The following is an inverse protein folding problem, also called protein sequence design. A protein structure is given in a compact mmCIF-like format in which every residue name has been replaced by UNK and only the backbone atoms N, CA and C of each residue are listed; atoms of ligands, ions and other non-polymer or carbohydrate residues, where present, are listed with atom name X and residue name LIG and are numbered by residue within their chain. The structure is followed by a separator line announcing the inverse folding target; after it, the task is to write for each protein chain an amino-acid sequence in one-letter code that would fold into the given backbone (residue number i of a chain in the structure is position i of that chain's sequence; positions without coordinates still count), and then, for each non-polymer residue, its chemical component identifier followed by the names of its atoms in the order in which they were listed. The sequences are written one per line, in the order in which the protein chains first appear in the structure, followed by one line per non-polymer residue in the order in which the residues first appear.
data_IF_502170004716
#
_entry.id   IF_502170004716
#
_cell.length_a   1.000
_cell.length_b   1.000
_cell.length_c   1.000
_cell.angle_alpha   90.00
_cell.angle_beta   90.00
_cell.angle_gamma   90.00
#
_symmetry.space_group_name_H-M   'P 1'
#
loop_
_entity.id
_entity.type
_entity.pdbx_description
1 polymer ?
#
# COMPACT_ATOMS: atom_id res chain seq x y z
N UNK A 1 -6.61 56.77 59.81
CA UNK A 1 -5.79 55.55 59.15
C UNK A 1 -6.53 54.97 58.25
N UNK A 2 -6.36 54.76 57.41
CA UNK A 2 -7.50 54.17 56.04
C UNK A 2 -6.70 53.14 55.38
N UNK A 3 -7.14 51.91 55.53
CA UNK A 3 -6.67 50.64 55.34
C UNK A 3 -6.75 50.15 54.21
N UNK A 4 -5.36 50.80 53.09
CA UNK A 4 -4.93 50.61 51.97
C UNK A 4 -5.69 49.01 51.75
N UNK A 5 -6.52 48.14 50.89
CA UNK A 5 -6.72 47.19 50.52
C UNK A 5 -5.67 46.61 49.18
N UNK A 6 -4.91 45.51 48.76
CA UNK A 6 -3.77 45.13 48.42
C UNK A 6 -4.61 44.86 47.02
N UNK A 7 -4.31 45.70 45.86
CA UNK A 7 -4.39 45.39 44.25
C UNK A 7 -4.54 44.23 43.87
N UNK A 8 -3.88 42.82 44.96
CA UNK A 8 -3.55 41.26 44.84
C UNK A 8 -4.37 40.55 44.21
N UNK A 9 -5.72 40.65 44.63
CA UNK A 9 -6.91 39.79 44.56
C UNK A 9 -7.65 39.95 43.56
N UNK A 10 -7.40 41.35 42.74
CA UNK A 10 -8.26 41.17 41.21
C UNK A 10 -7.76 40.64 40.11
N UNK A 11 -5.96 40.46 40.32
CA UNK A 11 -4.98 39.58 39.28
C UNK A 11 -5.12 37.99 39.28
N UNK A 12 -5.70 37.54 40.27
CA UNK A 12 -6.15 36.23 40.62
C UNK A 12 -6.40 35.32 39.33
N UNK A 13 -7.89 35.60 39.07
CA UNK A 13 -8.36 35.20 38.08
C UNK A 13 -8.30 35.56 36.66
N UNK A 14 -7.92 36.61 36.49
CA UNK A 14 -6.98 36.59 35.32
C UNK A 14 -5.81 35.67 34.83
N UNK A 15 -4.76 35.61 35.77
CA UNK A 15 -3.53 34.84 36.14
C UNK A 15 -4.14 33.47 35.88
N UNK A 16 -5.33 32.92 36.42
CA UNK A 16 -5.83 31.63 36.64
C UNK A 16 -6.21 31.32 34.86
N UNK A 17 -7.10 32.38 34.40
CA UNK A 17 -7.59 32.26 32.80
C UNK A 17 -6.24 32.42 31.89
N UNK A 18 -5.88 33.10 32.05
CA UNK A 18 -4.30 33.10 31.03
C UNK A 18 -3.86 31.80 31.35
N UNK A 19 -3.54 31.18 32.69
CA UNK A 19 -2.84 29.90 32.95
C UNK A 19 -4.11 28.30 31.77
N UNK A 20 -4.79 28.71 31.97
CA UNK A 20 -5.84 27.73 31.57
C UNK A 20 -5.34 27.81 29.77
N UNK A 21 -5.58 29.22 29.51
CA UNK A 21 -5.49 29.21 28.22
C UNK A 21 -4.09 29.06 27.52
N UNK A 22 -3.35 28.65 27.77
CA UNK A 22 -1.70 28.75 27.78
C UNK A 22 -1.46 26.91 27.75
N UNK A 23 -2.35 26.38 28.77
CA UNK A 23 -2.08 24.93 28.87
C UNK A 23 -2.79 24.09 27.78
N UNK A 24 -4.44 24.54 27.80
CA UNK A 24 -5.20 23.76 26.56
C UNK A 24 -4.24 24.10 25.03
N UNK A 25 -4.29 25.92 24.89
CA UNK A 25 -3.00 26.19 24.22
C UNK A 25 -2.04 25.45 23.60
N UNK A 26 -1.00 25.01 24.90
CA UNK A 26 -0.19 24.45 24.74
C UNK A 26 -0.23 22.67 24.51
N UNK A 27 -1.16 22.02 24.84
CA UNK A 27 -1.91 20.65 24.80
C UNK A 27 -2.20 20.73 23.13
N UNK A 28 -2.97 21.23 23.17
CA UNK A 28 -3.52 21.37 21.34
C UNK A 28 -2.33 21.67 20.27
N UNK A 29 -1.34 22.40 20.49
CA UNK A 29 -0.24 22.69 19.88
C UNK A 29 0.61 21.68 20.03
N UNK A 30 0.98 20.96 21.01
CA UNK A 30 1.57 19.82 21.25
C UNK A 30 1.57 18.30 20.70
N UNK A 31 0.19 18.27 20.58
CA UNK A 31 -0.03 16.96 20.35
C UNK A 31 0.33 16.26 19.07
N UNK A 32 0.38 16.88 17.50
CA UNK A 32 1.13 16.78 16.64
C UNK A 32 2.32 16.20 16.48
N UNK A 33 3.40 16.92 17.26
CA UNK A 33 4.50 16.74 17.97
C UNK A 33 4.46 15.21 18.82
N UNK A 34 3.66 15.18 20.13
CA UNK A 34 3.63 13.52 20.89
C UNK A 34 3.24 12.32 20.32
N UNK A 35 2.45 12.79 18.79
CA UNK A 35 1.87 11.49 18.33
C UNK A 35 3.16 11.14 17.49
N UNK A 36 4.02 12.21 16.78
CA UNK A 36 5.17 11.63 15.82
C UNK A 36 6.62 11.27 16.94
N UNK A 37 5.96 11.27 18.10
CA UNK A 37 7.25 11.04 19.01
C UNK A 37 7.05 9.40 19.72
N UNK A 38 5.83 8.90 19.39
CA UNK A 38 5.54 7.49 19.30
C UNK A 38 5.54 7.07 20.79
N UNK A 39 4.99 8.16 21.47
CA UNK A 39 4.41 8.18 23.14
C UNK A 39 3.30 7.47 22.97
N UNK A 40 2.41 7.83 22.05
CA UNK A 40 1.07 7.80 22.29
C UNK A 40 0.22 6.88 21.32
N UNK A 41 -0.21 5.59 21.31
CA UNK A 41 -0.38 4.94 19.80
C UNK A 41 -1.85 5.03 20.11
N UNK A 42 -2.28 6.26 19.65
CA UNK A 42 -4.37 6.93 19.59
C UNK A 42 -4.78 6.37 18.51
N UNK A 43 -5.40 5.12 17.72
CA UNK A 43 -6.21 5.31 16.67
C UNK A 43 -6.60 6.05 16.23
N UNK A 44 -6.11 6.59 15.02
CA UNK A 44 -7.05 7.50 14.43
C UNK A 44 -8.82 7.24 14.19
N UNK A 45 -8.89 8.49 14.80
CA UNK A 45 -10.33 8.23 14.26
C UNK A 45 -10.83 7.57 12.81
N UNK A 46 -12.40 6.54 12.83
CA UNK A 46 -12.79 6.59 11.34
C UNK A 46 -12.54 7.50 10.12
N UNK A 47 -13.03 8.50 10.34
CA UNK A 47 -13.03 9.51 9.49
C UNK A 47 -11.44 10.29 9.40
N UNK A 48 -10.47 9.83 10.43
CA UNK A 48 -9.50 9.88 9.46
C UNK A 48 -8.61 9.43 9.10
N UNK A 49 -9.11 8.00 9.34
CA UNK A 49 -8.57 6.81 8.34
C UNK A 49 -8.80 7.02 7.15
N UNK A 50 -10.35 7.12 6.99
CA UNK A 50 -10.58 7.57 5.55
C UNK A 50 -9.86 8.59 4.84
N UNK A 51 -10.11 9.75 5.38
CA UNK A 51 -9.53 10.86 4.61
C UNK A 51 -7.41 10.97 4.38
N UNK A 52 -6.77 10.07 5.12
CA UNK A 52 -5.69 9.79 5.02
C UNK A 52 -5.63 8.64 3.84
N UNK A 53 -6.72 7.30 4.02
CA UNK A 53 -6.67 6.87 2.42
C UNK A 53 -7.06 7.52 1.48
N UNK A 54 -7.43 8.28 1.35
CA UNK A 54 -8.30 9.37 -0.12
C UNK A 54 -6.94 9.94 -0.86
N UNK A 55 -5.93 10.61 0.53
CA UNK A 55 -4.96 11.18 0.54
C UNK A 55 -3.43 10.58 -0.60
N UNK A 56 -3.94 9.05 -0.04
CA UNK A 56 -3.18 8.34 -1.39
C UNK A 56 -3.84 7.80 -2.41
N UNK A 57 -5.01 7.81 -3.05
CA UNK A 57 -5.70 7.68 -4.08
C UNK A 57 -5.62 9.07 -4.82
N UNK A 58 -5.32 10.22 -4.76
CA UNK A 58 -5.31 11.17 -5.69
C UNK A 58 -4.00 11.18 -6.57
N UNK A 59 -3.26 10.53 -6.42
CA UNK A 59 -2.18 10.10 -7.57
C UNK A 59 -2.63 9.20 -8.69
N UNK A 60 -4.10 9.08 -8.42
CA UNK A 60 -4.75 7.84 -9.81
C UNK A 60 -4.88 8.62 -11.07
N UNK A 61 -4.76 7.65 -12.02
CA UNK A 61 -4.57 8.02 -13.28
C UNK A 61 -6.04 9.29 -13.51
N UNK A 62 -7.15 8.67 -12.83
CA UNK A 62 -8.50 9.41 -12.87
C UNK A 62 -8.74 10.72 -12.29
N UNK A 63 -7.32 10.84 -11.39
CA UNK A 63 -7.51 11.90 -10.10
C UNK A 63 -7.59 13.61 -10.60
N UNK A 64 -8.32 14.32 -11.25
CA UNK A 64 -8.46 15.25 -11.69
C UNK A 64 -8.73 16.38 -10.26
N UNK A 65 -8.34 17.28 -10.12
CA UNK A 65 -8.73 17.97 -8.83
C UNK A 65 -10.35 18.49 -8.46
N UNK A 66 -11.18 18.58 -9.73
CA UNK A 66 -12.85 18.51 -9.46
C UNK A 66 -13.62 16.85 -8.75
N UNK A 67 -12.82 16.21 -9.23
CA UNK A 67 -13.20 14.67 -9.29
C UNK A 67 -12.61 14.08 -7.78
N UNK A 68 -11.80 14.38 -7.56
CA UNK A 68 -11.00 14.27 -6.60
C UNK A 68 -11.67 15.22 -4.92
N UNK A 69 -12.07 16.20 -5.31
CA UNK A 69 -13.26 17.25 -4.54
C UNK A 69 -14.21 16.31 -4.49
N UNK A 70 -15.13 15.89 -5.37
CA UNK A 70 -16.30 15.37 -5.35
C UNK A 70 -16.65 14.07 -4.57
N UNK A 71 -15.29 12.90 -4.56
CA UNK A 71 -15.23 11.88 -4.26
C UNK A 71 -14.67 12.05 -2.72
N UNK A 72 -13.69 13.29 -1.88
CA UNK A 72 -13.74 13.75 -0.66
C UNK A 72 -15.32 13.95 0.15
N UNK A 73 -15.83 14.61 -0.63
CA UNK A 73 -16.68 15.00 -0.24
C UNK A 73 -18.02 13.60 0.01
N UNK A 74 -18.00 12.76 -0.79
CA UNK A 74 -18.80 11.74 -0.67
C UNK A 74 -18.50 10.79 -0.05
N UNK A 75 -16.68 10.57 -0.06
CA UNK A 75 -15.89 9.72 1.26
C UNK A 75 -16.44 10.30 2.58
N UNK A 76 -16.83 12.00 2.61
CA UNK A 76 -16.54 12.50 4.36
C UNK A 76 -18.02 12.00 4.38
N UNK A 77 -19.34 12.04 3.88
CA UNK A 77 -20.44 11.91 3.69
C UNK A 77 -20.68 10.48 4.23
N UNK A 78 -20.14 9.62 3.75
CA UNK A 78 -20.46 8.71 4.36
C UNK A 78 -19.78 7.73 5.37
N UNK A 79 -18.56 8.49 5.78
CA UNK A 79 -17.59 7.80 6.86
C UNK A 79 -18.20 8.72 8.10
N UNK A 80 -18.74 10.04 8.11
CA UNK A 80 -18.96 10.59 9.28
C UNK A 80 -20.00 9.76 10.26
N UNK A 81 -20.65 8.49 9.58
CA UNK A 81 -21.36 7.38 10.46
C UNK A 81 -20.91 6.19 10.61
N UNK A 82 -19.39 6.28 10.01
CA UNK A 82 -18.17 5.30 10.22
C UNK A 82 -18.07 4.74 12.04
N UNK A 83 -18.42 3.66 12.91
CA UNK A 83 -17.94 3.88 13.63
C UNK A 83 -16.54 2.78 14.26
N UNK A 84 -16.18 1.97 12.86
CA UNK A 84 -15.11 1.26 12.53
C UNK A 84 -14.43 1.93 11.47
N UNK A 85 -13.25 1.20 11.02
CA UNK A 85 -12.33 1.52 9.64
C UNK A 85 -13.15 0.70 8.49
N UNK A 86 -13.67 -0.50 9.33
CA UNK A 86 -14.38 -1.46 8.11
C UNK A 86 -15.52 -1.16 7.57
N UNK A 87 -16.43 0.00 8.41
CA UNK A 87 -17.10 0.95 8.14
C UNK A 87 -16.85 1.79 6.77
N UNK A 88 -15.78 2.49 6.96
CA UNK A 88 -15.37 3.22 5.82
C UNK A 88 -15.03 2.60 4.11
N UNK A 89 -14.30 1.62 4.98
CA UNK A 89 -13.98 0.52 3.18
C UNK A 89 -14.92 0.38 2.58
N UNK A 90 -16.38 0.12 2.05
CA UNK A 90 -17.47 0.86 1.24
C UNK A 90 -17.16 2.01 0.23
N UNK A 91 -16.73 3.40 1.18
CA UNK A 91 -17.08 4.87 0.06
C UNK A 91 -15.04 4.65 -0.23
N UNK A 92 -14.45 3.56 0.39
CA UNK A 92 -12.81 3.31 0.28
C UNK A 92 -12.62 3.15 -1.24
N UNK A 93 -13.88 1.63 -1.14
CA UNK A 93 -13.66 1.15 -2.11
C UNK A 93 -14.17 1.67 -3.71
N UNK A 94 -15.12 2.29 -3.26
CA UNK A 94 -15.87 3.36 -4.68
C UNK A 94 -14.79 4.60 -4.98
N UNK A 95 -13.91 5.37 -4.09
CA UNK A 95 -13.06 6.36 -4.44
C UNK A 95 -12.00 5.41 -5.10
N UNK A 96 -11.58 4.55 -4.58
CA UNK A 96 -10.22 3.75 -5.13
C UNK A 96 -10.42 3.69 -7.00
N UNK A 97 -11.83 2.96 -7.07
CA UNK A 97 -12.39 2.79 -8.60
C UNK A 97 -12.53 4.32 -9.65
N UNK A 98 -12.62 5.24 -8.51
CA UNK A 98 -13.42 6.60 -9.01
C UNK A 98 -11.82 7.46 -9.57
N UNK A 99 -11.03 7.61 -8.61
CA UNK A 99 -9.75 7.59 -8.33
C UNK A 99 -8.61 7.04 -9.59
N UNK A 100 -8.63 5.85 -9.20
CA UNK A 100 -7.59 4.83 -10.02
C UNK A 100 -8.40 4.37 -11.39
N UNK A 101 -9.41 4.46 -11.57
CA UNK A 101 -10.08 3.56 -12.78
C UNK A 101 -10.10 2.08 -12.24
N UNK A 102 -10.29 1.38 -13.65
CA UNK A 102 -10.60 -0.14 -13.93
C UNK A 102 -9.41 -1.22 -13.22
N UNK A 103 -7.95 -0.68 -13.24
CA UNK A 103 -7.22 -1.44 -12.09
C UNK A 103 -6.93 -1.12 -10.96
N UNK A 104 -7.73 0.14 -10.10
CA UNK A 104 -7.40 0.19 -8.68
C UNK A 104 -8.79 -0.14 -7.90
N UNK A 105 -8.07 -0.51 -6.85
CA UNK A 105 -8.87 -1.69 -6.14
C UNK A 105 -8.33 -1.58 -4.80
N UNK A 106 -9.53 -1.24 -3.52
CA UNK A 106 -8.93 -1.15 -2.08
C UNK A 106 -9.52 -2.55 -1.61
N UNK A 107 -8.48 -3.42 -0.85
CA UNK A 107 -8.58 -3.99 -0.36
C UNK A 107 -8.57 -3.96 1.34
N UNK A 108 -9.67 -4.48 2.32
CA UNK A 108 -9.29 -4.34 3.34
C UNK A 108 -8.78 -5.14 4.43
N UNK A 109 -8.23 -5.24 5.41
CA UNK A 109 -7.03 -6.24 6.02
C UNK A 109 -7.24 -7.33 5.43
N UNK A 110 -8.06 -8.30 5.98
CA UNK A 110 -8.46 -9.46 5.69
C UNK A 110 -8.22 -9.70 4.24
N UNK A 111 -8.79 -9.16 3.36
CA UNK A 111 -8.67 -9.43 1.94
C UNK A 111 -7.21 -9.05 1.50
N UNK A 112 -6.32 -8.06 1.95
CA UNK A 112 -4.93 -8.07 1.55
C UNK A 112 -4.17 -8.81 1.81
N UNK A 113 -4.28 -9.87 3.63
CA UNK A 113 -3.53 -10.29 4.06
C UNK A 113 -3.89 -11.77 3.05
N UNK A 114 -4.96 -11.92 2.86
CA UNK A 114 -5.40 -13.28 2.44
C UNK A 114 -4.88 -13.64 0.93
N UNK A 115 -4.46 -12.14 0.09
CA UNK A 115 -3.92 -12.50 -1.41
C UNK A 115 -2.84 -11.96 -1.01
N UNK A 116 -2.25 -10.95 -0.48
CA UNK A 116 -0.52 -10.61 -0.17
C UNK A 116 0.04 -11.35 0.90
N UNK A 117 -0.28 -11.59 1.98
CA UNK A 117 0.30 -12.05 2.93
C UNK A 117 1.25 -13.20 2.56
N UNK A 118 1.94 -12.97 4.17
CA UNK A 118 3.31 -13.83 3.92
C UNK A 118 3.13 -15.62 3.86
N UNK A 119 1.95 -15.99 3.81
CA UNK A 119 1.72 -17.60 3.84
C UNK A 119 1.53 -17.93 2.34
N UNK A 120 2.61 -19.10 2.05
CA UNK A 120 2.76 -19.62 0.78
C UNK A 120 1.13 -20.04 0.24
N UNK A 121 0.74 -19.57 -1.05
CA UNK A 121 -0.18 -19.30 -1.45
C UNK A 121 -0.44 -21.12 -1.52
N UNK A 122 -1.39 -21.48 -0.58
CA UNK A 122 -1.86 -22.92 -0.34
C UNK A 122 -3.78 -22.82 0.04
N UNK A 123 -4.36 -22.99 -1.09
CA UNK A 123 -5.77 -24.32 -1.11
C UNK A 123 -5.20 -24.76 -1.64
N UNK A 124 -5.25 -25.82 -1.24
CA UNK A 124 -5.32 -27.24 -2.14
C UNK A 124 -4.71 -27.68 -3.42
N UNK A 125 -4.07 -26.24 -4.26
CA UNK A 125 -3.35 -26.77 -5.35
C UNK A 125 -1.84 -26.59 -5.11
N UNK A 126 -0.93 -27.66 -5.68
CA UNK A 126 0.60 -27.17 -5.58
C UNK A 126 0.88 -25.54 -5.48
N UNK A 127 1.88 -25.25 -4.80
CA UNK A 127 2.65 -23.82 -5.34
C UNK A 127 2.78 -23.66 -6.78
N UNK A 128 2.21 -22.83 -7.20
CA UNK A 128 2.52 -21.93 -8.60
C UNK A 128 3.90 -21.72 -8.71
N UNK A 129 3.72 -22.79 -9.88
CA UNK A 129 5.44 -22.88 -10.39
C UNK A 129 5.90 -22.77 -12.24
N UNK A 130 6.41 -21.97 -12.44
CA UNK A 130 6.68 -21.90 -14.05
C UNK A 130 7.45 -23.65 -14.32
N UNK A 131 6.73 -23.47 -15.57
CA UNK A 131 6.80 -25.25 -16.11
C UNK A 131 7.85 -25.18 -17.86
N UNK A 132 8.56 -25.96 -18.22
CA UNK A 132 8.68 -25.58 -19.12
C UNK A 132 8.64 -27.10 -20.20
N UNK A 133 8.38 -26.72 -21.08
CA UNK A 133 8.47 -27.83 -22.61
C UNK A 133 9.10 -27.59 -23.59
N UNK A 134 9.89 -28.51 -23.76
CA UNK A 134 10.49 -28.55 -25.25
C UNK A 134 9.99 -29.33 -26.40
N UNK A 135 9.62 -29.08 -27.41
CA UNK A 135 9.26 -30.01 -28.04
C UNK A 135 9.58 -29.44 -29.63
N UNK A 136 9.57 -30.11 -30.81
CA UNK A 136 10.73 -29.22 -32.21
C UNK A 136 11.29 -28.13 -32.18
N UNK A 137 12.38 -28.42 -31.07
CA UNK A 137 13.22 -27.30 -31.32
C UNK A 137 12.70 -25.92 -30.61
N UNK A 138 11.78 -25.71 -30.41
CA UNK A 138 10.81 -24.75 -29.37
C UNK A 138 10.98 -25.22 -27.67
N UNK A 139 10.91 -23.84 -27.47
CA UNK A 139 11.08 -24.24 -25.87
C UNK A 139 9.83 -23.43 -25.34
N UNK A 140 8.47 -23.60 -24.95
CA UNK A 140 7.63 -23.08 -24.04
C UNK A 140 7.95 -22.87 -22.45
N UNK A 141 7.88 -22.15 -22.21
CA UNK A 141 7.88 -21.74 -21.12
C UNK A 141 6.01 -21.12 -20.12
N UNK A 142 5.61 -21.75 -19.21
CA UNK A 142 4.23 -21.44 -18.64
C UNK A 142 4.73 -20.27 -17.40
N UNK A 143 4.90 -19.07 -17.46
CA UNK A 143 4.99 -18.50 -16.19
C UNK A 143 3.65 -18.05 -15.14
N UNK A 144 3.38 -18.95 -14.15
CA UNK A 144 1.98 -18.80 -13.54
C UNK A 144 2.00 -17.41 -12.71
N UNK A 145 1.07 -16.88 -12.60
CA UNK A 145 0.76 -15.88 -11.68
C UNK A 145 1.25 -16.47 -10.11
N UNK A 146 1.90 -15.23 -9.65
CA UNK A 146 2.46 -15.69 -8.00
C UNK A 146 2.02 -14.08 -7.67
N UNK A 147 1.09 -14.28 -5.84
CA UNK A 147 0.88 -13.44 -5.77
C UNK A 147 0.79 -13.98 -3.96
N UNK A 148 1.23 -12.58 -3.32
CA UNK A 148 1.84 -12.98 -2.14
C UNK A 148 2.78 -13.92 -1.73
N UNK A 149 3.03 -14.60 -0.62
CA UNK A 149 4.01 -15.59 -0.12
C UNK A 149 5.37 -15.06 0.45
N UNK A 150 6.25 -15.25 1.18
CA UNK A 150 7.35 -15.25 1.84
C UNK A 150 8.60 -14.70 0.52
N UNK A 151 9.41 -14.60 1.16
CA UNK A 151 11.17 -14.48 0.28
C UNK A 151 11.41 -16.05 -0.63
N UNK A 152 11.23 -17.37 0.43
CA UNK A 152 11.65 -17.82 0.51
C UNK A 152 10.51 -18.78 -0.54
N UNK A 153 9.36 -18.33 -0.81
CA UNK A 153 8.03 -18.77 -1.90
C UNK A 153 8.60 -18.16 -3.16
N UNK A 154 9.51 -16.82 -3.40
CA UNK A 154 9.86 -16.09 -4.52
C UNK A 154 10.64 -16.79 -4.88
N UNK A 155 11.77 -17.43 -4.00
CA UNK A 155 12.81 -17.56 -4.50
C UNK A 155 13.07 -19.03 -5.32
N UNK A 156 12.13 -19.79 -4.30
CA UNK A 156 11.44 -21.59 -5.16
C UNK A 156 11.21 -20.97 -6.30
N UNK A 157 9.92 -20.20 -6.44
CA UNK A 157 9.22 -19.46 -7.71
C UNK A 157 10.67 -19.05 -9.06
N UNK A 158 11.45 -18.26 -8.44
CA UNK A 158 12.15 -17.86 -9.90
C UNK A 158 13.17 -19.45 -9.98
N UNK A 159 13.78 -20.02 -8.75
CA UNK A 159 14.63 -21.42 -9.05
C UNK A 159 13.69 -22.23 -9.74
N UNK A 160 12.72 -22.99 -9.87
CA UNK A 160 12.30 -23.57 -10.67
C UNK A 160 12.16 -22.96 -12.33
N UNK A 161 11.87 -21.56 -12.54
CA UNK A 161 11.85 -21.16 -13.46
C UNK A 161 13.28 -21.28 -14.22
N UNK A 162 14.37 -20.79 -13.45
CA UNK A 162 16.20 -20.93 -13.95
C UNK A 162 16.14 -22.28 -14.15
N UNK A 163 16.38 -22.77 -13.28
CA UNK A 163 16.24 -24.66 -13.41
C UNK A 163 16.03 -24.91 -15.00
N UNK A 164 14.49 -25.25 -15.00
CA UNK A 164 13.68 -25.61 -15.75
C UNK A 164 14.23 -24.98 -17.00
N UNK A 165 14.79 -23.89 -17.61
CA UNK A 165 15.15 -23.21 -18.60
C UNK A 165 16.95 -23.82 -19.30
N UNK A 166 17.37 -24.03 -18.00
CA UNK A 166 18.58 -24.20 -18.01
C UNK A 166 18.70 -25.46 -18.90
N UNK A 167 17.81 -26.38 -18.13
CA UNK A 167 17.69 -27.94 -18.47
C UNK A 167 17.17 -27.88 -19.93
N UNK A 168 16.52 -27.25 -20.21
CA UNK A 168 15.87 -26.51 -21.48
C UNK A 168 16.67 -27.03 -22.77
N UNK A 169 17.97 -25.56 -22.10
CA UNK A 169 18.80 -24.98 -23.41
C UNK A 169 19.28 -26.09 -24.58
N UNK A 170 20.21 -26.97 -24.03
CA UNK A 170 20.58 -28.15 -24.91
C UNK A 170 19.53 -28.31 -26.31
N UNK A 171 18.13 -28.11 -25.86
CA UNK A 171 17.16 -28.78 -26.96
C UNK A 171 16.62 -27.59 -27.73
N UNK A 172 17.01 -26.35 -27.24
CA UNK A 172 16.63 -24.87 -27.92
C UNK A 172 17.45 -24.43 -29.17
N UNK A 173 17.27 -25.01 -30.72
CA UNK A 173 18.06 -24.10 -31.43
C UNK A 173 17.23 -22.31 -30.89
N UNK A 174 18.70 -21.47 -31.19
CA UNK A 174 18.42 -20.10 -30.96
C UNK A 174 17.11 -19.24 -31.45
N UNK A 175 16.05 -19.82 -31.31
CA UNK A 175 14.54 -19.20 -31.43
C UNK A 175 13.82 -19.56 -30.33
N UNK A 176 13.67 -18.82 -29.29
CA UNK A 176 13.07 -19.02 -28.23
C UNK A 176 11.71 -18.41 -28.23
N UNK A 177 10.40 -18.87 -28.33
CA UNK A 177 8.99 -18.45 -28.19
C UNK A 177 8.68 -18.57 -26.89
N UNK A 178 8.55 -17.09 -26.14
CA UNK A 178 7.58 -16.85 -24.97
C UNK A 178 5.82 -16.56 -25.16
N UNK A 179 5.02 -17.11 -24.44
CA UNK A 179 3.96 -17.02 -24.14
C UNK A 179 3.46 -16.96 -23.20
N UNK A 180 2.94 -15.71 -22.70
CA UNK A 180 2.27 -15.45 -21.09
C UNK A 180 0.92 -16.01 -21.58
N UNK A 181 0.24 -17.04 -20.52
CA UNK A 181 -1.13 -17.72 -20.70
C UNK A 181 -1.66 -16.77 -19.59
N UNK A 182 -2.43 -15.78 -19.64
CA UNK A 182 -3.53 -15.67 -18.89
C UNK A 182 -3.21 -14.82 -17.60
N UNK A 183 -1.80 -13.92 -17.72
CA UNK A 183 -1.66 -13.47 -15.97
C UNK A 183 -2.29 -12.26 -16.25
N UNK A 184 -3.07 -11.94 -14.99
CA UNK A 184 -2.93 -11.24 -14.28
C UNK A 184 -1.87 -10.33 -13.48
N UNK A 185 -1.34 -8.90 -13.40
CA UNK A 185 -0.08 -8.70 -13.40
C UNK A 185 -0.30 -8.58 -11.58
N UNK A 186 0.87 -9.33 -10.88
CA UNK A 186 1.00 -9.41 -9.64
C UNK A 186 2.41 -8.67 -9.35
N UNK A 187 2.74 -8.25 -8.00
CA UNK A 187 4.39 -7.87 -7.84
C UNK A 187 5.36 -7.45 -9.15
N UNK A 188 5.28 -7.00 -9.39
CA UNK A 188 6.78 -6.75 -10.92
C UNK A 188 8.18 -6.52 -10.03
N UNK A 189 8.44 -7.22 -9.17
CA UNK A 189 10.01 -7.27 -9.50
C UNK A 189 10.81 -8.87 -9.24
N UNK A 190 12.23 -9.00 -9.64
CA UNK A 190 13.02 -8.57 -10.70
C UNK A 190 12.48 -9.08 -12.20
N UNK A 191 12.24 -8.64 -12.64
CA UNK A 191 11.95 -9.44 -13.80
C UNK A 191 12.42 -9.11 -15.36
N UNK A 192 13.96 -8.14 -14.99
CA UNK A 192 14.37 -7.39 -16.19
C UNK A 192 15.69 -8.13 -16.14
N UNK A 193 16.02 -8.71 -17.41
CA UNK A 193 17.75 -9.13 -17.58
C UNK A 193 18.79 -8.13 -17.98
N UNK A 194 19.82 -7.58 -16.55
CA UNK A 194 20.63 -6.44 -16.71
C UNK A 194 21.52 -7.20 -17.93
N UNK A 195 21.29 -6.62 -18.92
CA UNK A 195 22.26 -6.91 -20.29
C UNK A 195 23.47 -6.56 -19.88
N UNK A 196 24.31 -7.09 -19.86
CA UNK A 196 25.87 -6.88 -19.82
C UNK A 196 26.44 -6.73 -21.44
N UNK A 197 26.02 -6.01 -22.02
CA UNK A 197 26.71 -5.71 -23.54
C UNK A 197 28.26 -5.91 -23.41
N UNK A 198 29.06 -6.97 -23.27
CA UNK A 198 29.98 -7.10 -23.77
C UNK A 198 31.03 -6.74 -25.25
N UNK A 199 32.00 -5.98 -25.08
CA UNK A 199 32.20 -5.43 -26.02
C UNK A 199 33.68 -6.01 -26.38
N UNK A 200 33.34 -6.73 -27.71
CA UNK A 200 35.01 -7.45 -27.94
C UNK A 200 35.29 -6.55 -29.28
N UNK A 201 36.62 -5.49 -28.74
CA UNK A 201 37.17 -4.80 -29.46
C UNK A 201 37.95 -6.00 -30.16
N UNK A 202 37.48 -6.19 -31.72
CA UNK A 202 38.33 -7.22 -32.57
C UNK A 202 39.81 -6.11 -32.59
N UNK A 203 40.85 -6.99 -33.11
CA UNK A 203 42.25 -6.44 -33.62
C UNK A 203 42.29 -6.06 -34.79
#
# INVERSE_FOLDING_TARGET
MTPRRPRVLSRLPLAFAVIVVVLLGGTVAAAPSLERAGLLDVPPSPQRYADMAVDLMVDGLEADPARVAAVRAQVDAQAASARTYAGTHPALSAAAQELGGEHSTFLGPVAAEATFGDSPPVSGAAEPRPTVTTADGITRIVVPTLVGGDDASHQRYVDAGAQALVSAAPATPAVGSWTSAGTVAGTCGPCSPRSRRSSTRAA
#
